data_IF_969971670754
#
_entry.id   IF_969971670754
#
_cell.length_a   1.000
_cell.length_b   1.000
_cell.length_c   1.000
_cell.angle_alpha   90.00
_cell.angle_beta   90.00
_cell.angle_gamma   90.00
#
_symmetry.space_group_name_H-M   'P 1'
#
loop_
_entity.id
_entity.type
_entity.pdbx_description
1 polymer ?
#
# COMPACT_ATOMS: atom_id res chain seq x y z
N UNK A 1 -30.58 -41.74 -37.60
CA UNK A 1 -30.74 -41.90 -39.18
C UNK A 1 -32.18 -41.89 -39.30
N UNK A 2 -33.15 -40.67 -39.76
CA UNK A 2 -33.85 -40.51 -40.44
C UNK A 2 -34.28 -39.06 -39.97
N UNK A 3 -34.61 -38.53 -41.34
CA UNK A 3 -35.54 -37.12 -41.75
C UNK A 3 -36.87 -37.32 -41.88
N UNK A 4 -37.67 -36.27 -41.83
CA UNK A 4 -38.74 -35.71 -42.33
C UNK A 4 -39.37 -34.75 -41.76
N UNK A 5 -39.25 -33.54 -42.69
CA UNK A 5 -40.26 -32.87 -43.01
C UNK A 5 -40.67 -31.88 -41.74
N UNK A 6 -40.91 -30.45 -42.30
CA UNK A 6 -41.50 -29.64 -43.36
C UNK A 6 -41.00 -28.40 -42.22
N UNK A 7 -40.83 -27.33 -43.49
CA UNK A 7 -41.10 -26.38 -44.45
C UNK A 7 -40.92 -24.78 -44.23
N UNK A 8 -40.09 -24.08 -44.90
CA UNK A 8 -40.08 -23.63 -46.11
C UNK A 8 -41.00 -22.09 -46.13
N UNK A 9 -40.17 -20.81 -45.83
CA UNK A 9 -39.65 -20.28 -46.70
C UNK A 9 -39.16 -18.89 -46.41
N UNK A 10 -38.04 -19.28 -47.10
CA UNK A 10 -36.66 -17.90 -47.46
C UNK A 10 -37.04 -16.67 -48.59
N UNK A 11 -36.87 -15.48 -47.51
CA UNK A 11 -37.21 -14.35 -48.31
C UNK A 11 -36.13 -12.93 -47.68
N UNK A 12 -34.87 -12.60 -48.54
CA UNK A 12 -34.51 -11.15 -48.22
C UNK A 12 -33.33 -11.19 -47.27
N UNK A 13 -32.13 -11.06 -47.59
CA UNK A 13 -30.82 -10.61 -46.33
C UNK A 13 -30.87 -9.31 -46.14
N UNK A 14 -30.97 -9.38 -44.73
CA UNK A 14 -29.85 -8.20 -44.11
C UNK A 14 -28.68 -8.35 -43.19
N UNK A 15 -28.06 -7.94 -43.31
CA UNK A 15 -26.13 -7.63 -42.99
C UNK A 15 -26.70 -7.09 -41.36
N UNK A 16 -26.55 -8.24 -40.58
CA UNK A 16 -26.22 -8.03 -38.97
C UNK A 16 -24.90 -7.39 -38.70
N UNK A 17 -24.52 -5.79 -39.42
CA UNK A 17 -23.81 -5.51 -38.70
C UNK A 17 -23.94 -5.10 -37.13
N UNK A 18 -23.55 -6.00 -36.12
CA UNK A 18 -23.78 -5.75 -34.76
C UNK A 18 -22.42 -5.60 -34.21
N UNK A 19 -22.58 -3.74 -34.68
CA UNK A 19 -21.16 -3.27 -33.15
C UNK A 19 -21.46 -2.04 -33.06
N UNK A 20 -22.03 -1.61 -31.75
CA UNK A 20 -21.73 -0.38 -31.12
C UNK A 20 -22.48 -0.57 -29.74
N UNK A 21 -21.29 -1.01 -28.85
CA UNK A 21 -21.66 -0.42 -27.76
C UNK A 21 -20.83 0.52 -27.25
N UNK A 22 -21.03 1.98 -26.92
CA UNK A 22 -20.45 3.15 -26.57
C UNK A 22 -20.60 3.07 -24.92
N UNK A 23 -19.45 2.80 -23.96
CA UNK A 23 -18.69 2.92 -22.80
C UNK A 23 -18.46 4.48 -22.49
N UNK A 24 -19.23 5.40 -22.21
CA UNK A 24 -18.49 6.64 -22.18
C UNK A 24 -18.18 6.81 -20.69
N UNK A 25 -16.91 7.80 -20.51
CA UNK A 25 -16.65 7.91 -19.12
C UNK A 25 -17.67 9.11 -18.54
N UNK A 26 -18.42 8.88 -17.29
CA UNK A 26 -18.83 10.28 -16.69
C UNK A 26 -18.20 10.50 -15.31
N UNK A 27 -17.61 12.26 -15.56
CA UNK A 27 -17.46 12.65 -14.67
C UNK A 27 -18.26 13.64 -14.44
N UNK A 28 -18.40 13.38 -12.82
CA UNK A 28 -19.79 14.19 -11.71
C UNK A 28 -19.12 15.33 -11.20
N UNK A 29 -19.52 16.32 -10.63
CA UNK A 29 -18.91 17.20 -10.10
C UNK A 29 -20.25 17.83 -9.17
N UNK A 30 -20.17 18.04 -7.96
CA UNK A 30 -21.67 18.47 -6.87
C UNK A 30 -20.83 19.15 -6.28
N UNK A 31 -22.02 19.67 -5.33
CA UNK A 31 -21.80 20.72 -3.99
C UNK A 31 -20.94 19.46 -2.87
N UNK A 32 -21.37 18.84 -2.91
CA UNK A 32 -20.53 17.52 -1.73
C UNK A 32 -19.56 16.64 -2.29
N UNK A 33 -19.12 17.03 -3.69
CA UNK A 33 -17.25 16.13 -3.92
C UNK A 33 -18.05 16.07 -5.25
N UNK A 34 -16.26 15.67 -5.77
CA UNK A 34 -16.42 14.94 -7.24
C UNK A 34 -16.42 13.45 -6.64
N UNK A 35 -16.90 13.29 -8.11
CA UNK A 35 -16.64 11.67 -8.99
C UNK A 35 -16.53 11.21 -10.28
N UNK A 36 -16.00 9.87 -10.80
CA UNK A 36 -16.03 9.23 -12.18
C UNK A 36 -16.36 8.13 -12.18
N UNK A 37 -16.86 8.17 -13.29
CA UNK A 37 -17.99 6.75 -13.68
C UNK A 37 -18.07 6.60 -14.90
N UNK A 38 -18.80 5.28 -15.64
CA UNK A 38 -19.22 4.69 -16.99
C UNK A 38 -20.54 5.42 -16.90
N UNK A 39 -21.06 5.49 -17.77
CA UNK A 39 -22.26 5.51 -18.37
C UNK A 39 -22.65 4.78 -19.58
N UNK A 40 -23.39 3.61 -18.96
CA UNK A 40 -23.44 2.36 -20.19
C UNK A 40 -25.19 2.89 -20.76
N UNK A 41 -24.71 4.10 -22.30
CA UNK A 41 -26.18 4.08 -22.98
C UNK A 41 -26.64 3.05 -23.60
N UNK A 42 -27.62 2.16 -23.13
CA UNK A 42 -28.28 0.98 -23.76
C UNK A 42 -29.41 2.08 -24.63
N UNK A 43 -29.48 1.63 -26.13
CA UNK A 43 -30.34 2.01 -27.18
C UNK A 43 -31.47 2.40 -26.47
N UNK A 44 -32.24 3.41 -26.13
CA UNK A 44 -33.90 3.65 -26.02
C UNK A 44 -34.69 3.15 -26.82
N UNK A 45 -35.65 1.60 -26.07
CA UNK A 45 -36.25 1.59 -27.33
C UNK A 45 -38.23 1.73 -25.96
N UNK A 46 -38.67 2.24 -26.63
CA UNK A 46 -40.37 2.30 -25.79
C UNK A 46 -40.77 1.58 -24.62
N UNK A 47 -40.95 1.92 -23.46
CA UNK A 47 -41.88 1.09 -22.63
C UNK A 47 -41.31 -0.10 -21.37
N UNK A 48 -42.59 0.77 -20.20
CA UNK A 48 -42.37 -0.28 -19.16
C UNK A 48 -42.11 -0.10 -17.94
N UNK A 49 -42.31 0.19 -16.33
CA UNK A 49 -41.86 0.32 -15.30
C UNK A 49 -41.31 -1.06 -15.04
N UNK A 50 -40.36 -1.09 -14.54
CA UNK A 50 -39.86 -1.89 -13.78
C UNK A 50 -38.60 -1.52 -13.02
N UNK A 51 -38.22 -1.21 -12.25
CA UNK A 51 -37.50 -0.75 -11.18
C UNK A 51 -37.65 -0.21 -9.77
N UNK A 52 -38.26 -1.11 -9.32
CA UNK A 52 -38.95 -1.46 -7.81
C UNK A 52 -37.89 -2.40 -7.38
N UNK A 53 -37.87 -3.61 -7.27
CA UNK A 53 -37.49 -5.04 -6.98
C UNK A 53 -36.18 -5.77 -6.87
N UNK A 54 -35.03 -4.86 -6.97
CA UNK A 54 -33.86 -5.62 -7.00
C UNK A 54 -33.02 -4.97 -5.77
N UNK A 55 -33.65 -3.77 -5.31
CA UNK A 55 -32.79 -3.54 -3.89
C UNK A 55 -33.63 -4.29 -2.41
N UNK A 56 -34.46 -4.81 -2.61
CA UNK A 56 -35.00 -5.92 -1.25
C UNK A 56 -34.18 -7.29 -1.37
N UNK A 57 -33.83 -8.06 -2.77
CA UNK A 57 -33.62 -9.02 -2.48
C UNK A 57 -32.09 -9.10 -1.93
N UNK A 58 -31.29 -8.50 -2.08
CA UNK A 58 -29.94 -8.53 -1.56
C UNK A 58 -30.23 -7.75 -0.01
N UNK A 59 -30.81 -7.53 0.78
CA UNK A 59 -30.66 -7.19 2.07
C UNK A 59 -31.29 -8.24 2.57
N UNK A 60 -32.11 -9.63 2.45
CA UNK A 60 -32.38 -10.75 3.07
C UNK A 60 -31.17 -11.67 3.06
N UNK A 61 -30.44 -11.70 2.67
CA UNK A 61 -29.15 -12.59 2.57
C UNK A 61 -28.47 -12.52 3.29
N UNK A 62 -27.85 -11.05 3.62
CA UNK A 62 -26.29 -10.77 4.24
C UNK A 62 -27.13 -10.66 6.00
N UNK A 63 -28.41 -10.62 6.45
CA UNK A 63 -28.72 -10.56 7.59
C UNK A 63 -28.99 -12.45 8.20
N UNK A 64 -28.85 -12.91 7.19
CA UNK A 64 -28.94 -14.88 7.41
C UNK A 64 -27.22 -15.32 7.44
N UNK A 65 -26.62 -14.27 6.77
CA UNK A 65 -24.58 -15.01 7.49
C UNK A 65 -23.65 -14.92 8.30
N UNK A 66 -24.71 -13.36 9.26
CA UNK A 66 -23.93 -13.18 9.89
C UNK A 66 -24.78 -13.95 11.73
N UNK A 67 -25.96 -14.28 11.39
CA UNK A 67 -26.67 -15.41 12.46
C UNK A 67 -26.98 -16.93 13.08
N UNK A 68 -25.17 -16.97 11.78
CA UNK A 68 -25.14 -18.70 12.50
C UNK A 68 -23.28 -19.03 12.17
N UNK A 69 -22.69 -17.58 12.80
CA UNK A 69 -21.52 -17.87 13.05
C UNK A 69 -21.29 -17.79 14.95
N UNK A 70 -22.33 -17.49 15.25
CA UNK A 70 -22.23 -17.36 17.00
C UNK A 70 -22.73 -18.67 17.35
N UNK A 71 -22.78 -19.55 17.16
CA UNK A 71 -23.33 -20.96 18.18
C UNK A 71 -22.33 -22.26 17.83
N UNK A 72 -20.79 -22.47 18.36
CA UNK A 72 -20.48 -23.07 18.94
C UNK A 72 -18.55 -23.95 18.70
N UNK A 73 -17.57 -22.94 19.53
CA UNK A 73 -16.58 -23.70 20.00
C UNK A 73 -16.07 -23.23 21.38
N UNK A 74 -15.82 -24.36 22.17
CA UNK A 74 -15.25 -23.87 23.47
C UNK A 74 -14.33 -23.08 24.24
N UNK A 75 -14.85 -22.50 25.00
CA UNK A 75 -13.60 -22.05 26.41
C UNK A 75 -12.46 -22.97 26.77
N UNK A 76 -11.35 -22.24 26.08
CA UNK A 76 -10.44 -22.81 27.45
C UNK A 76 -9.22 -21.55 27.52
N UNK A 77 -9.10 -21.12 28.54
CA UNK A 77 -8.25 -20.48 29.40
C UNK A 77 -6.89 -20.08 29.03
N UNK A 78 -6.30 -18.86 28.51
CA UNK A 78 -5.32 -18.25 28.24
C UNK A 78 -5.70 -16.90 28.18
N UNK A 79 -5.73 -15.68 28.90
CA UNK A 79 -6.55 -14.34 29.02
C UNK A 79 -5.16 -13.28 28.55
N UNK A 80 -3.86 -13.71 28.42
CA UNK A 80 -2.74 -12.26 28.32
C UNK A 80 -1.99 -12.52 26.48
N UNK A 81 -2.07 -13.78 26.25
CA UNK A 81 -1.84 -14.09 24.29
C UNK A 81 -3.26 -13.68 23.73
N UNK A 82 -4.30 -13.93 24.33
CA UNK A 82 -5.90 -13.46 23.47
C UNK A 82 -5.41 -11.82 23.09
N UNK A 83 -5.62 -11.04 23.87
CA UNK A 83 -5.80 -9.72 23.94
C UNK A 83 -4.48 -9.01 23.53
N UNK A 84 -2.79 -9.47 22.98
CA UNK A 84 -2.59 -9.31 22.18
C UNK A 84 -2.08 -9.18 20.53
N UNK A 85 -2.85 -10.90 19.92
CA UNK A 85 -3.43 -10.83 18.60
C UNK A 85 -4.58 -10.52 18.46
N UNK A 86 -4.78 -9.96 19.19
CA UNK A 86 -6.05 -8.61 19.10
C UNK A 86 -5.78 -7.44 18.59
N UNK A 87 -4.79 -6.93 19.50
CA UNK A 87 -3.99 -5.59 18.83
C UNK A 87 -4.25 -5.73 17.91
N UNK A 88 -2.77 -6.77 17.09
CA UNK A 88 -2.26 -7.18 15.73
C UNK A 88 -3.78 -6.81 14.48
N UNK A 89 -4.40 -7.66 15.17
CA UNK A 89 -6.00 -7.52 14.43
C UNK A 89 -6.33 -6.42 14.08
N UNK A 90 -6.88 -5.85 15.58
CA UNK A 90 -7.51 -4.78 15.68
C UNK A 90 -6.94 -3.63 14.49
N UNK A 91 -5.95 -3.47 14.99
CA UNK A 91 -5.15 -2.23 13.97
C UNK A 91 -4.99 -2.65 12.66
N UNK A 92 -4.62 -3.56 12.46
CA UNK A 92 -4.95 -4.02 11.10
C UNK A 92 -6.37 -4.18 10.31
N UNK A 93 -6.86 -4.52 10.81
CA UNK A 93 -8.66 -4.60 10.34
C UNK A 93 -9.18 -2.66 10.74
N UNK A 94 -8.51 -2.12 11.22
CA UNK A 94 -8.75 -0.58 11.27
C UNK A 94 -8.29 0.27 10.02
N UNK A 95 -6.96 -0.19 9.49
CA UNK A 95 -6.34 0.63 8.45
C UNK A 95 -7.02 -0.62 7.34
N UNK A 96 -6.96 -1.51 7.39
CA UNK A 96 -7.61 -2.46 6.02
C UNK A 96 -8.76 -1.69 5.84
N UNK A 97 -9.85 -1.70 6.69
CA UNK A 97 -11.06 -1.13 7.03
C UNK A 97 -11.04 0.35 6.00
N UNK A 98 -9.99 1.02 6.68
CA UNK A 98 -10.06 2.38 5.72
C UNK A 98 -9.77 2.37 4.21
N UNK A 99 -8.28 1.28 3.84
CA UNK A 99 -8.03 0.82 2.83
C UNK A 99 -8.98 0.38 2.08
N UNK A 100 -9.95 -0.86 2.25
CA UNK A 100 -11.19 -1.29 1.49
C UNK A 100 -12.32 -0.49 1.37
N UNK A 101 -12.49 0.53 2.61
CA UNK A 101 -13.67 1.84 1.89
C UNK A 101 -13.15 2.97 0.85
N UNK A 102 -11.94 3.48 1.09
CA UNK A 102 -11.55 4.37 -0.01
C UNK A 102 -10.74 3.57 -1.24
N UNK A 103 -10.30 2.15 -1.57
CA UNK A 103 -10.43 1.88 -2.60
C UNK A 103 -11.58 0.62 -3.23
N UNK A 104 -12.79 1.38 -2.64
CA UNK A 104 -14.14 0.70 -3.31
C UNK A 104 -13.98 1.90 -3.97
N UNK A 105 -14.00 3.19 -3.45
CA UNK A 105 -14.32 4.43 -5.02
C UNK A 105 -13.32 4.12 -5.82
N UNK A 106 -11.92 4.21 -5.34
CA UNK A 106 -10.58 3.92 -6.38
C UNK A 106 -11.02 2.97 -7.55
N UNK A 107 -11.65 1.47 -6.88
CA UNK A 107 -11.75 0.36 -8.04
C UNK A 107 -12.92 0.59 -8.75
N UNK A 108 -13.93 1.52 -8.57
CA UNK A 108 -15.34 1.84 -9.23
C UNK A 108 -14.06 2.91 -9.85
N UNK A 109 -13.23 3.96 -10.28
CA UNK A 109 -12.59 4.58 -10.85
C UNK A 109 -11.41 4.03 -11.93
N UNK A 110 -10.90 3.06 -11.51
CA UNK A 110 -10.04 1.90 -12.39
C UNK A 110 -10.82 1.15 -12.98
N UNK A 111 -12.24 0.19 -12.50
CA UNK A 111 -12.88 -0.28 -13.87
C UNK A 111 -13.35 0.06 -14.78
N UNK A 112 -13.75 1.85 -14.85
CA UNK A 112 -13.83 2.47 -15.73
C UNK A 112 -12.98 2.87 -16.65
N UNK A 113 -11.61 2.96 -16.56
CA UNK A 113 -10.34 3.16 -17.37
C UNK A 113 -10.70 1.70 -18.29
N UNK A 114 -10.49 0.60 -17.68
CA UNK A 114 -10.36 -0.34 -18.14
C UNK A 114 -11.22 -1.33 -19.14
N UNK A 115 -12.73 -0.93 -19.05
CA UNK A 115 -13.65 -1.28 -19.91
C UNK A 115 -13.57 0.20 -21.08
N UNK A 116 -12.64 0.88 -21.47
CA UNK A 116 -12.50 1.27 -22.83
C UNK A 116 -11.26 0.80 -23.74
N UNK A 117 -11.86 -0.42 -24.63
CA UNK A 117 -11.00 -1.13 -25.36
C UNK A 117 -11.15 0.16 -26.88
N UNK A 118 -9.69 0.07 -27.31
CA UNK A 118 -9.22 0.89 -28.71
C UNK A 118 -10.61 1.33 -29.24
N UNK A 119 -10.92 2.49 -29.41
CA UNK A 119 -11.87 3.15 -30.36
C UNK A 119 -11.66 4.49 -30.30
N UNK A 120 -11.29 4.83 -31.68
CA UNK A 120 -11.11 6.15 -32.38
C UNK A 120 -12.18 7.01 -31.67
N UNK A 121 -11.89 8.00 -31.28
CA UNK A 121 -13.07 9.14 -31.00
C UNK A 121 -13.26 9.83 -28.92
N UNK A 122 -14.14 10.84 -29.14
CA UNK A 122 -14.27 11.91 -28.20
C UNK A 122 -14.93 12.05 -27.58
N UNK A 123 -15.18 11.96 -26.09
CA UNK A 123 -16.18 13.00 -25.41
C UNK A 123 -16.09 13.67 -24.26
N UNK A 124 -16.69 14.90 -24.39
CA UNK A 124 -17.01 15.67 -22.91
C UNK A 124 -18.25 15.88 -22.54
N UNK A 125 -18.38 15.95 -21.24
CA UNK A 125 -19.98 16.48 -20.58
C UNK A 125 -19.83 17.56 -19.84
N UNK A 126 -20.58 18.23 -19.97
CA UNK A 126 -20.11 19.72 -19.05
C UNK A 126 -21.27 19.93 -18.38
N UNK A 127 -21.57 20.05 -17.13
CA UNK A 127 -23.01 19.99 -16.48
C UNK A 127 -22.73 21.41 -15.60
N UNK A 128 -22.35 22.66 -16.00
CA UNK A 128 -21.93 23.91 -15.61
C UNK A 128 -20.52 24.62 -16.14
N UNK A 129 -20.93 25.86 -16.58
CA UNK A 129 -19.67 26.49 -17.48
C UNK A 129 -18.67 26.34 -17.50
N UNK A 130 -18.19 26.39 -18.82
CA UNK A 130 -16.45 26.24 -19.45
C UNK A 130 -15.56 25.45 -19.41
N UNK A 131 -16.19 24.76 -20.39
CA UNK A 131 -15.41 23.57 -21.33
C UNK A 131 -14.14 24.07 -21.95
N UNK A 132 -12.61 23.50 -21.98
CA UNK A 132 -11.98 24.20 -22.57
C UNK A 132 -11.51 22.88 -23.18
N UNK A 133 -10.52 22.81 -24.39
CA UNK A 133 -9.82 21.19 -25.01
C UNK A 133 -8.37 21.68 -25.75
N UNK A 134 -7.88 20.82 -25.55
CA UNK A 134 -6.30 21.06 -25.63
C UNK A 134 -6.13 20.40 -26.58
N UNK A 135 -5.90 20.69 -27.68
CA UNK A 135 -4.92 19.75 -28.85
C UNK A 135 -3.70 19.95 -28.83
N UNK A 136 -2.58 18.32 -29.05
CA UNK A 136 -1.19 18.30 -29.33
C UNK A 136 -0.80 19.72 -28.98
N UNK A 137 -0.12 19.81 -27.72
CA UNK A 137 1.22 20.60 -27.07
C UNK A 137 -0.10 21.77 -26.06
N UNK A 138 -0.84 21.67 -25.67
CA UNK A 138 -1.98 22.97 -25.32
C UNK A 138 -1.96 22.84 -24.25
N UNK A 139 -1.51 23.92 -23.35
CA UNK A 139 -1.94 24.19 -21.74
C UNK A 139 -3.77 24.61 -21.90
N UNK A 140 -3.97 23.81 -21.06
CA UNK A 140 -5.23 23.96 -20.89
C UNK A 140 -5.86 24.48 -19.60
N UNK A 141 -6.05 25.29 -19.08
CA UNK A 141 -6.32 26.31 -18.04
C UNK A 141 -8.20 26.81 -17.83
N UNK A 142 -8.65 25.78 -17.31
CA UNK A 142 -10.19 26.12 -16.32
C UNK A 142 -9.71 27.00 -15.26
N UNK A 143 -9.51 28.00 -15.53
CA UNK A 143 -9.34 29.23 -14.54
C UNK A 143 -10.24 29.67 -13.82
N UNK A 144 -10.78 29.56 -12.28
CA UNK A 144 -11.32 30.57 -11.91
C UNK A 144 -12.94 30.48 -11.29
N UNK A 145 -13.23 29.48 -11.29
CA UNK A 145 -14.18 29.06 -10.40
C UNK A 145 -14.19 28.31 -9.31
N UNK A 146 -15.41 28.26 -8.41
CA UNK A 146 -15.35 27.56 -7.03
C UNK A 146 -16.26 26.69 -7.13
N UNK A 147 -17.23 26.54 -8.85
CA UNK A 147 -18.09 25.31 -8.92
C UNK A 147 -16.75 24.19 -9.30
N UNK A 148 -17.68 23.25 -8.95
CA UNK A 148 -16.76 21.81 -9.67
C UNK A 148 -16.94 21.75 -11.42
N UNK A 149 -15.94 21.37 -11.81
CA UNK A 149 -15.91 20.90 -13.37
C UNK A 149 -15.57 19.51 -13.37
N UNK A 150 -16.18 18.88 -14.42
CA UNK A 150 -16.33 17.57 -14.95
C UNK A 150 -15.53 17.68 -16.51
N UNK A 151 -14.25 16.68 -16.47
CA UNK A 151 -13.50 17.06 -17.66
C UNK A 151 -13.01 15.82 -18.33
N UNK A 152 -12.80 15.39 -19.55
CA UNK A 152 -12.41 14.19 -20.15
C UNK A 152 -11.53 14.16 -21.40
N UNK A 153 -10.11 14.00 -20.93
CA UNK A 153 -8.94 14.71 -21.57
C UNK A 153 -8.32 13.44 -22.61
N UNK A 154 -8.31 13.25 -23.70
CA UNK A 154 -7.57 12.20 -24.52
C UNK A 154 -6.91 13.15 -25.66
N UNK A 155 -5.43 12.57 -25.75
CA UNK A 155 -4.62 13.64 -25.81
C UNK A 155 -3.17 12.99 -26.38
N UNK A 156 -2.64 13.10 -26.78
CA UNK A 156 -0.86 12.71 -27.36
C UNK A 156 0.08 12.89 -25.75
N UNK A 157 -0.17 14.19 -25.61
CA UNK A 157 0.64 14.40 -24.48
C UNK A 157 -0.37 15.78 -23.89
N UNK A 158 -0.45 15.44 -22.77
CA UNK A 158 -0.86 16.82 -21.28
C UNK A 158 0.35 17.57 -21.34
N UNK A 159 0.75 18.76 -21.50
CA UNK A 159 1.60 19.69 -20.85
C UNK A 159 1.36 20.63 -19.48
N UNK A 160 0.38 20.93 -19.25
CA UNK A 160 -0.15 21.46 -18.20
C UNK A 160 -1.84 21.78 -18.48
N UNK A 161 -2.46 21.05 -17.28
CA UNK A 161 -3.97 21.02 -17.06
C UNK A 161 -3.90 21.70 -15.29
N UNK A 162 -5.09 22.71 -15.25
CA UNK A 162 -5.55 23.62 -14.36
C UNK A 162 -6.81 23.57 -14.54
N UNK A 163 -7.58 23.28 -13.05
CA UNK A 163 -8.67 23.27 -13.59
C UNK A 163 -9.79 23.43 -11.84
N UNK A 164 -9.00 24.56 -11.11
CA UNK A 164 -9.60 25.32 -10.38
C UNK A 164 -9.78 25.30 -8.71
N UNK A 165 -10.75 25.75 -7.85
CA UNK A 165 -10.51 25.26 -6.20
C UNK A 165 -11.96 24.87 -6.01
N UNK A 166 -12.77 24.25 -7.06
CA UNK A 166 -14.09 23.59 -6.50
C UNK A 166 -13.87 22.02 -7.12
N UNK A 167 -14.63 21.03 -6.26
CA UNK A 167 -14.83 19.88 -6.57
C UNK A 167 -14.90 19.76 -8.00
N UNK A 168 -13.78 19.24 -8.59
CA UNK A 168 -13.54 18.57 -9.77
C UNK A 168 -13.45 17.16 -10.30
N UNK A 169 -13.57 16.85 -11.04
CA UNK A 169 -13.92 15.42 -11.95
C UNK A 169 -13.12 15.68 -12.79
N UNK A 170 -12.07 14.47 -12.84
CA UNK A 170 -10.91 14.69 -14.68
C UNK A 170 -10.88 13.37 -14.46
N UNK A 171 -10.66 12.79 -16.03
CA UNK A 171 -9.93 11.95 -16.64
C UNK A 171 -9.13 12.16 -17.65
N UNK A 172 -7.93 11.49 -17.73
CA UNK A 172 -6.71 12.19 -18.10
C UNK A 172 -6.38 10.20 -19.14
N UNK A 173 -6.18 10.43 -20.43
CA UNK A 173 -5.43 9.28 -21.48
C UNK A 173 -4.42 10.25 -22.40
N UNK A 174 -3.47 9.96 -22.29
CA UNK A 174 -2.62 10.59 -23.09
C UNK A 174 -1.20 9.76 -23.01
N UNK A 175 0.02 9.49 -23.94
CA UNK A 175 0.94 8.97 -23.80
C UNK A 175 2.12 9.69 -22.90
N UNK A 176 1.93 11.13 -22.47
CA UNK A 176 2.84 11.73 -21.70
C UNK A 176 1.47 12.78 -20.93
N UNK A 177 1.66 12.64 -19.71
CA UNK A 177 1.22 13.86 -18.84
C UNK A 177 2.48 14.26 -18.00
N UNK A 178 2.02 15.82 -17.77
CA UNK A 178 3.06 17.23 -17.28
C UNK A 178 2.23 17.78 -16.74
N UNK A 179 2.14 18.71 -15.52
CA UNK A 179 1.82 19.52 -14.98
C UNK A 179 0.08 19.59 -14.41
N UNK A 180 -0.75 18.65 -13.68
CA UNK A 180 -1.87 18.54 -13.71
C UNK A 180 -1.88 18.99 -12.10
N UNK A 181 -2.91 20.47 -11.93
CA UNK A 181 -3.05 20.65 -10.78
C UNK A 181 -4.45 20.95 -10.71
N UNK A 182 -5.28 19.99 -10.01
CA UNK A 182 -6.84 20.10 -9.41
C UNK A 182 -6.94 21.33 -8.78
N UNK A 183 -6.32 21.92 -7.42
CA UNK A 183 -6.69 22.74 -6.35
C UNK A 183 -5.22 24.22 -6.98
N UNK A 184 -5.68 25.36 -6.46
CA UNK A 184 -4.81 26.26 -6.11
C UNK A 184 -3.88 26.23 -5.69
N UNK A 185 -2.80 25.47 -4.83
CA UNK A 185 -1.39 25.32 -4.47
C UNK A 185 -1.81 24.72 -2.99
N UNK A 186 -0.44 23.08 -3.00
CA UNK A 186 -0.21 22.43 -2.04
C UNK A 186 -0.81 23.07 -0.24
N UNK A 187 -0.58 24.25 -0.21
CA UNK A 187 -0.31 24.86 1.55
C UNK A 187 -2.16 24.93 1.90
N UNK A 188 -2.72 25.11 0.75
CA UNK A 188 -4.36 25.79 2.00
C UNK A 188 -5.44 24.15 1.71
N UNK A 189 -5.69 23.90 3.19
CA UNK A 189 -6.78 22.90 3.89
C UNK A 189 -7.92 23.17 3.08
N UNK A 190 -8.25 24.32 2.22
CA UNK A 190 -9.91 25.06 1.67
C UNK A 190 -9.79 24.62 0.32
N UNK A 191 -9.30 23.66 0.04
CA UNK A 191 -9.83 23.05 -1.83
C UNK A 191 -10.46 22.08 -1.71
N UNK A 192 -11.08 21.67 -3.24
CA UNK A 192 -11.91 20.84 -3.36
C UNK A 192 -11.54 19.58 -3.63
N UNK A 193 -12.40 18.54 -2.66
CA UNK A 193 -12.57 17.17 -2.69
C UNK A 193 -12.85 16.98 -4.10
N UNK A 194 -11.51 16.59 -4.86
CA UNK A 194 -10.94 16.25 -6.50
C UNK A 194 -11.07 14.34 -6.62
N UNK A 195 -11.40 14.35 -8.32
CA UNK A 195 -11.14 13.14 -8.44
C UNK A 195 -10.36 12.91 -9.65
N UNK A 196 -9.49 12.32 -9.94
CA UNK A 196 -8.52 12.38 -10.85
C UNK A 196 -8.25 11.35 -11.13
N UNK A 197 -8.18 10.29 -12.62
CA UNK A 197 -7.59 9.50 -12.98
C UNK A 197 -6.64 9.37 -14.22
N UNK A 198 -5.85 8.87 -14.50
CA UNK A 198 -5.20 9.35 -15.24
C UNK A 198 -4.40 7.77 -15.74
N UNK A 199 -4.27 7.83 -17.24
CA UNK A 199 -3.76 6.90 -17.91
C UNK A 199 -2.68 7.36 -18.88
N UNK A 200 -1.05 6.57 -18.95
CA UNK A 200 -0.14 7.65 -19.71
C UNK A 200 0.96 6.25 -19.56
N UNK A 201 1.57 6.66 -20.63
CA UNK A 201 3.28 5.99 -20.57
C UNK A 201 3.94 6.56 -19.07
N UNK A 202 4.09 7.80 -19.65
CA UNK A 202 4.91 8.50 -18.08
C UNK A 202 3.41 9.81 -17.76
N UNK A 203 3.43 9.84 -16.41
CA UNK A 203 3.14 10.92 -15.55
C UNK A 203 4.05 11.32 -14.78
N UNK A 204 4.45 12.87 -14.59
CA UNK A 204 4.67 13.33 -14.18
C UNK A 204 4.88 15.14 -13.45
N UNK A 205 4.65 15.49 -12.37
CA UNK A 205 4.05 16.58 -11.49
C UNK A 205 2.56 17.19 -11.60
N UNK A 206 2.09 15.70 -10.76
CA UNK A 206 0.78 15.93 -10.18
C UNK A 206 0.42 16.72 -8.52
N UNK A 207 -0.83 17.78 -8.81
CA UNK A 207 -0.82 18.29 -8.12
C UNK A 207 -2.04 18.15 -7.79
N UNK A 208 -2.68 17.78 -6.77
CA UNK A 208 -4.31 17.87 -6.13
C UNK A 208 -4.62 18.87 -5.51
N UNK A 209 -3.66 19.29 -4.31
CA UNK A 209 -3.62 20.52 -3.39
C UNK A 209 -4.42 20.43 -2.06
N UNK A 210 -5.41 20.94 -2.14
CA UNK A 210 -6.18 20.53 -0.92
C UNK A 210 -7.35 20.07 -0.82
N UNK A 211 -8.11 19.79 0.73
CA UNK A 211 -9.20 18.55 0.16
C UNK A 211 -9.03 17.06 0.27
N UNK A 212 -9.87 16.62 0.16
CA UNK A 212 -9.91 15.27 0.34
C UNK A 212 -10.32 14.46 -0.89
N UNK A 213 -8.82 13.98 -1.33
CA UNK A 213 -8.80 13.67 -2.81
C UNK A 213 -8.65 12.72 -3.60
N UNK A 214 -8.89 11.85 -4.12
CA UNK A 214 -8.84 10.75 -4.87
C UNK A 214 -8.55 10.54 -6.59
N UNK A 215 -7.03 10.09 -6.17
CA UNK A 215 -6.31 9.95 -7.83
C UNK A 215 -5.76 8.41 -7.93
N UNK A 216 -6.11 8.02 -9.07
CA UNK A 216 -5.89 6.99 -9.57
C UNK A 216 -5.30 6.94 -10.95
N UNK A 217 -4.26 6.07 -10.95
CA UNK A 217 -3.11 6.20 -11.66
C UNK A 217 -2.86 4.90 -12.88
N UNK A 218 -2.92 4.98 -13.73
CA UNK A 218 -2.33 3.96 -14.75
C UNK A 218 -0.92 3.95 -15.35
N UNK A 219 0.38 4.22 -15.27
CA UNK A 219 1.51 4.26 -15.92
C UNK A 219 2.41 3.40 -16.52
N UNK A 220 3.44 3.67 -17.33
CA UNK A 220 4.48 3.47 -17.61
C UNK A 220 5.66 3.53 -16.54
N UNK A 221 5.75 5.04 -16.27
CA UNK A 221 6.50 5.70 -15.00
C UNK A 221 5.54 6.58 -14.49
N UNK A 222 5.59 7.19 -12.94
CA UNK A 222 5.04 8.00 -11.96
C UNK A 222 5.61 8.27 -11.46
N UNK A 223 6.11 9.56 -11.32
CA UNK A 223 6.98 10.92 -10.34
C UNK A 223 6.52 11.81 -10.19
N UNK A 224 6.77 12.55 -9.06
CA UNK A 224 6.61 13.97 -8.21
C UNK A 224 4.85 14.04 -8.44
N UNK A 225 4.38 13.23 -7.41
CA UNK A 225 2.39 13.11 -7.25
C UNK A 225 3.07 14.22 -6.00
N UNK A 226 2.09 14.57 -5.54
CA UNK A 226 1.94 16.09 -4.67
C UNK A 226 0.37 16.03 -4.02
N UNK A 227 -0.63 15.05 -3.68
CA UNK A 227 -1.78 15.17 -2.63
C UNK A 227 -2.20 16.40 -2.57
N UNK A 228 -1.25 16.88 -0.88
CA UNK A 228 -1.16 17.70 -0.40
C UNK A 228 -2.33 18.18 1.14
N UNK A 229 -3.01 18.88 1.05
CA UNK A 229 -3.83 19.09 2.30
C UNK A 229 -4.68 18.51 2.56
N UNK A 230 -5.44 17.27 3.35
CA UNK A 230 -6.55 16.33 3.68
C UNK A 230 -6.54 15.05 3.47
N UNK A 231 -7.24 14.58 4.12
CA UNK A 231 -7.73 13.34 3.91
C UNK A 231 -7.32 12.56 2.45
N UNK A 232 -6.64 12.22 1.44
CA UNK A 232 -6.07 11.86 0.20
C UNK A 232 -6.30 10.37 -0.12
N UNK A 233 -6.43 9.69 -1.30
CA UNK A 233 -6.58 8.45 -1.64
C UNK A 233 -6.08 8.53 -2.49
N UNK A 234 -4.97 7.61 -2.87
CA UNK A 234 -4.04 7.22 -3.77
C UNK A 234 -4.24 6.35 -4.39
N UNK A 235 -4.10 5.45 -5.52
CA UNK A 235 -4.11 4.48 -6.03
C UNK A 235 -2.87 4.51 -7.33
N UNK A 236 -1.94 3.86 -7.73
CA UNK A 236 -1.01 3.92 -8.57
C UNK A 236 -0.46 2.54 -8.98
N UNK A 237 -0.82 2.52 -10.27
CA UNK A 237 -0.19 1.10 -10.62
C UNK A 237 0.73 1.52 -12.05
N UNK A 238 2.30 1.16 -11.93
CA UNK A 238 2.91 1.65 -12.67
C UNK A 238 4.65 0.42 -12.97
N UNK A 239 5.05 0.87 -13.90
CA UNK A 239 6.46 0.28 -13.57
C UNK A 239 7.42 0.93 -12.70
N UNK A 240 7.50 1.87 -12.84
CA UNK A 240 8.43 2.77 -11.90
C UNK A 240 7.14 3.73 -11.45
N UNK A 241 7.52 4.10 -9.89
CA UNK A 241 7.11 4.58 -9.28
C UNK A 241 8.18 5.47 -8.34
N UNK A 242 8.15 7.56 -8.03
CA UNK A 242 9.12 7.79 -7.61
C UNK A 242 8.10 9.40 -6.84
N UNK A 243 8.82 9.73 -5.89
CA UNK A 243 8.42 11.10 -5.13
C UNK A 243 7.24 11.13 -5.26
N UNK A 244 6.23 10.47 -4.43
CA UNK A 244 5.03 10.22 -4.31
C UNK A 244 5.02 11.10 -2.67
N UNK A 245 4.41 12.33 -2.40
CA UNK A 245 4.31 13.13 -1.25
C UNK A 245 2.53 13.36 -1.09
N UNK A 246 1.92 12.07 -0.11
CA UNK A 246 0.35 12.70 0.11
C UNK A 246 0.32 13.81 1.05
N UNK A 247 0.93 14.42 2.10
CA UNK A 247 0.84 15.12 2.80
C UNK A 247 1.64 16.36 2.08
N UNK A 248 1.37 18.42 3.01
CA UNK A 248 1.87 19.16 2.18
C UNK A 248 3.15 19.31 2.82
N UNK A 249 4.01 18.51 3.56
CA UNK A 249 5.15 18.56 4.59
C UNK A 249 5.62 19.34 5.82
N UNK A 250 6.46 18.91 6.21
CA UNK A 250 6.31 19.61 8.04
C UNK A 250 6.63 20.84 7.79
N UNK A 251 7.20 21.76 6.98
CA UNK A 251 6.88 22.90 6.91
C UNK A 251 5.98 24.02 6.78
N UNK A 252 4.81 23.34 6.51
CA UNK A 252 3.30 23.74 6.46
C UNK A 252 2.24 23.99 7.68
N UNK A 253 1.71 24.87 7.98
CA UNK A 253 1.16 24.90 9.45
C UNK A 253 -0.64 24.48 9.04
N UNK A 254 -0.47 23.31 8.09
CA UNK A 254 -1.90 23.20 7.87
C UNK A 254 -1.83 21.43 8.29
N UNK A 255 -2.68 20.66 9.13
CA UNK A 255 -3.04 19.74 9.87
C UNK A 255 -2.73 18.56 8.59
N UNK A 256 -1.49 17.71 8.48
CA UNK A 256 -1.42 16.43 7.85
C UNK A 256 -2.60 15.89 8.29
N UNK A 257 -2.74 14.95 6.60
CA UNK A 257 -4.44 14.23 6.65
C UNK A 257 -4.19 12.60 7.10
N UNK A 258 -5.13 12.42 7.32
CA UNK A 258 -5.24 10.57 7.19
C UNK A 258 -5.08 10.19 5.87
N UNK A 259 -3.90 9.50 5.11
CA UNK A 259 -3.84 9.41 4.09
C UNK A 259 -4.30 7.77 3.35
N UNK A 260 -4.15 7.28 2.52
CA UNK A 260 -3.72 6.18 1.91
C UNK A 260 -3.94 6.22 0.90
N UNK A 261 -2.46 5.17 0.62
CA UNK A 261 -1.61 5.22 -0.45
C UNK A 261 -1.74 3.63 -1.02
N UNK A 262 -1.84 3.37 -2.02
CA UNK A 262 -1.87 1.75 -3.15
C UNK A 262 -0.82 1.78 -3.76
N UNK A 263 0.20 1.10 -3.61
CA UNK A 263 1.07 1.01 -5.19
C UNK A 263 1.07 -0.33 -5.66
N UNK A 264 1.17 -0.63 -6.77
CA UNK A 264 1.65 -1.69 -7.52
C UNK A 264 2.44 -1.47 -8.55
N UNK A 265 3.74 -1.96 -8.49
CA UNK A 265 4.54 -1.50 -9.37
C UNK A 265 6.07 -2.71 -9.68
N UNK A 266 7.14 -2.13 -10.80
CA UNK A 266 8.32 -3.29 -10.40
C UNK A 266 9.53 -2.31 -9.19
N UNK A 267 8.86 -1.27 -9.44
CA UNK A 267 9.52 -0.24 -8.51
C UNK A 267 9.25 0.56 -7.74
N UNK A 268 9.40 0.99 -6.87
CA UNK A 268 9.30 1.90 -5.48
C UNK A 268 10.47 2.55 -4.84
N UNK A 269 10.53 4.05 -5.71
CA UNK A 269 12.05 4.50 -5.34
C UNK A 269 11.56 5.33 -3.98
N UNK A 270 11.00 6.20 -3.71
CA UNK A 270 10.22 6.72 -2.41
C UNK A 270 8.83 6.98 -2.72
N UNK A 271 8.48 7.17 -1.45
CA UNK A 271 6.76 7.44 -1.09
C UNK A 271 6.64 8.24 0.25
N UNK A 272 6.84 9.31 0.53
CA UNK A 272 6.55 9.95 1.91
C UNK A 272 4.56 9.97 2.00
N UNK A 273 4.21 9.67 3.30
CA UNK A 273 2.66 9.91 3.40
C UNK A 273 2.98 11.52 4.71
N UNK A 274 3.68 11.41 5.61
CA UNK A 274 4.20 12.67 6.31
C UNK A 274 3.61 12.61 7.81
N UNK A 275 2.36 12.50 8.20
CA UNK A 275 2.16 12.89 9.08
C UNK A 275 0.24 12.54 9.23
N UNK A 276 -0.42 12.22 10.54
CA UNK A 276 -1.61 11.46 10.35
C UNK A 276 -1.58 10.34 10.40
N UNK A 277 -2.68 9.61 10.58
CA UNK A 277 -2.80 8.08 10.77
C UNK A 277 -3.29 7.54 9.33
N UNK A 278 -2.07 7.03 8.46
CA UNK A 278 -2.20 6.82 7.37
C UNK A 278 -2.35 5.08 7.06
N UNK A 279 -2.78 4.84 5.88
CA UNK A 279 -2.36 3.31 5.37
C UNK A 279 -2.02 3.53 4.20
N UNK A 280 -0.74 2.77 4.17
CA UNK A 280 -0.02 2.71 3.18
C UNK A 280 -0.27 1.24 2.87
N UNK A 281 0.08 0.43 1.34
CA UNK A 281 -0.26 -0.24 0.57
C UNK A 281 1.14 -0.99 -0.49
N UNK A 282 2.24 -1.11 -0.57
CA UNK A 282 3.29 -1.38 -2.17
C UNK A 282 2.99 -2.39 -2.03
N UNK A 283 3.07 -3.43 -3.16
CA UNK A 283 3.16 -4.22 -3.95
C UNK A 283 4.53 -4.35 -5.05
N UNK A 284 5.82 -4.21 -4.66
CA UNK A 284 6.51 -4.03 -5.75
C UNK A 284 7.66 -5.48 -5.83
N UNK A 285 8.26 -4.90 -6.76
CA UNK A 285 10.18 -6.12 -6.93
C UNK A 285 10.64 -5.52 -5.75
N UNK A 286 10.89 -4.01 -5.96
CA UNK A 286 12.08 -3.15 -5.44
C UNK A 286 11.63 -1.67 -4.33
N UNK A 287 11.98 -1.96 -3.06
CA UNK A 287 11.30 -0.97 -2.65
C UNK A 287 12.70 0.20 -1.51
N UNK A 288 12.38 1.43 -2.24
CA UNK A 288 14.02 1.68 -1.97
C UNK A 288 13.54 2.50 -0.78
N UNK A 289 12.44 3.39 -0.54
CA UNK A 289 12.18 4.41 0.77
C UNK A 289 10.80 4.22 0.89
N UNK A 290 10.38 4.32 1.84
CA UNK A 290 9.28 4.70 2.14
C UNK A 290 9.24 5.60 3.99
N UNK A 291 8.40 6.53 3.84
CA UNK A 291 8.24 7.54 5.20
C UNK A 291 7.24 7.37 5.41
N UNK A 292 6.42 7.09 6.36
CA UNK A 292 4.97 8.00 6.85
C UNK A 292 5.03 8.40 8.12
N UNK A 293 5.78 8.93 8.89
CA UNK A 293 6.81 9.74 9.84
C UNK A 293 5.59 10.07 11.26
N UNK A 294 4.51 10.49 10.81
CA UNK A 294 4.45 10.54 12.28
C UNK A 294 2.88 10.61 12.42
N UNK A 295 2.08 10.02 13.42
CA UNK A 295 0.80 9.16 13.79
C UNK A 295 0.50 7.87 13.43
N UNK A 296 -0.74 7.16 13.59
CA UNK A 296 -1.01 5.95 13.96
C UNK A 296 -0.86 5.28 12.66
N UNK A 297 0.22 4.87 12.09
CA UNK A 297 0.37 4.43 10.68
C UNK A 297 -0.16 2.64 10.31
N UNK A 298 -0.94 2.44 9.17
CA UNK A 298 -0.58 1.47 8.96
C UNK A 298 0.10 0.72 7.75
N UNK A 299 0.91 -0.27 7.30
CA UNK A 299 1.97 -0.38 6.47
C UNK A 299 1.56 -2.10 5.94
N UNK A 300 1.66 -1.74 4.74
CA UNK A 300 1.77 -3.40 4.67
C UNK A 300 2.80 -3.07 2.84
N UNK A 301 3.75 -4.26 3.15
CA UNK A 301 4.66 -4.05 1.93
C UNK A 301 4.91 -6.00 1.51
N UNK A 302 4.66 -5.92 0.66
CA UNK A 302 5.39 -7.01 -0.60
C UNK A 302 6.25 -6.57 -1.34
N UNK A 303 8.06 -7.09 -1.01
CA UNK A 303 8.96 -6.54 -1.88
C UNK A 303 9.56 -7.61 -2.31
N UNK A 304 10.40 -8.12 -3.28
CA UNK A 304 12.02 -8.65 -3.54
C UNK A 304 12.72 -7.99 -2.45
N UNK A 305 13.02 -6.97 -3.09
CA UNK A 305 13.75 -6.30 -2.64
C UNK A 305 13.47 -5.02 -1.37
N UNK A 306 14.05 -5.07 0.09
CA UNK A 306 13.31 -3.42 0.81
C UNK A 306 14.06 -2.99 1.48
N UNK A 307 13.75 -1.70 1.18
CA UNK A 307 15.42 -0.52 2.13
C UNK A 307 14.82 0.42 2.10
N UNK A 308 15.14 1.19 3.27
CA UNK A 308 14.31 2.82 3.72
C UNK A 308 13.00 2.62 3.85
N UNK A 309 12.81 2.01 4.54
CA UNK A 309 11.37 1.99 5.42
C UNK A 309 11.43 2.46 7.23
N UNK A 310 10.87 3.68 7.03
CA UNK A 310 11.03 4.33 8.53
C UNK A 310 9.25 5.01 8.72
N UNK A 311 8.35 4.29 9.56
CA UNK A 311 7.04 4.66 10.11
C UNK A 311 6.88 5.73 11.38
N UNK A 312 7.98 5.95 11.86
CA UNK A 312 8.48 7.14 12.65
C UNK A 312 7.45 7.46 14.08
N UNK A 313 6.89 8.57 14.31
CA UNK A 313 6.16 8.35 15.61
C UNK A 313 5.07 8.08 15.96
N UNK A 314 4.45 6.91 16.86
CA UNK A 314 3.40 6.46 16.79
C UNK A 314 3.20 5.48 17.24
N UNK A 315 1.86 4.66 17.01
CA UNK A 315 1.61 3.17 17.45
C UNK A 315 1.32 2.96 16.08
N UNK A 316 2.49 1.90 14.94
CA UNK A 316 2.57 1.57 13.84
C UNK A 316 2.27 -0.02 13.78
N UNK A 317 1.48 0.34 13.13
CA UNK A 317 0.72 -1.68 12.00
C UNK A 317 1.61 -2.04 11.35
N UNK A 318 2.91 -2.45 11.53
CA UNK A 318 3.61 -3.12 10.18
C UNK A 318 3.76 -4.05 9.60
N UNK A 319 3.41 -4.41 8.33
CA UNK A 319 3.51 -5.92 8.17
C UNK A 319 4.10 -6.30 6.56
N UNK A 320 5.41 -6.83 6.68
CA UNK A 320 6.52 -7.06 5.58
C UNK A 320 6.61 -8.48 5.20
N UNK A 321 6.39 -8.70 4.15
CA UNK A 321 6.68 -9.69 3.32
C UNK A 321 7.72 -9.64 2.34
N UNK A 322 9.20 -9.83 2.48
CA UNK A 322 10.46 -9.40 1.66
C UNK A 322 10.69 -10.59 1.32
N UNK A 323 11.96 -10.74 0.07
CA UNK A 323 12.95 -11.47 -0.07
C UNK A 323 14.20 -11.49 0.58
N UNK A 324 14.97 -10.39 0.23
CA UNK A 324 15.61 -9.84 1.09
C UNK A 324 16.06 -8.12 1.12
N UNK A 325 16.56 -7.70 2.08
CA UNK A 325 16.58 -6.33 3.21
C UNK A 325 17.92 -5.91 2.22
N UNK A 326 17.89 -4.38 1.82
CA UNK A 326 18.75 -3.70 0.82
C UNK A 326 20.32 -3.59 1.59
N UNK A 327 20.07 -3.28 2.75
CA UNK A 327 21.57 -3.69 3.35
C UNK A 327 22.25 -4.51 3.34
N UNK A 328 21.58 -5.75 2.84
CA UNK A 328 22.13 -7.16 2.74
C UNK A 328 23.10 -7.33 1.27
N UNK A 329 22.67 -6.32 0.34
CA UNK A 329 22.49 -6.54 -1.47
C UNK A 329 24.00 -5.68 -1.40
N UNK A 330 23.99 -4.77 -1.02
CA UNK A 330 25.38 -4.20 -0.92
C UNK A 330 26.46 -4.98 -0.65
N UNK A 331 26.23 -5.84 0.38
CA UNK A 331 27.85 -7.05 0.44
C UNK A 331 26.92 -8.39 -0.51
N UNK A 332 26.20 -8.18 -1.16
CA UNK A 332 25.86 -8.84 -2.67
C UNK A 332 26.76 -8.91 -4.02
N UNK A 333 27.37 -7.93 -4.42
CA UNK A 333 27.98 -7.35 -5.33
C UNK A 333 29.17 -7.70 -5.70
N UNK A 334 29.67 -8.26 -4.60
CA UNK A 334 31.35 -8.25 -4.48
C UNK A 334 32.08 -9.24 -5.34
N UNK A 335 31.48 -10.96 -5.32
CA UNK A 335 31.96 -11.66 -6.50
C UNK A 335 30.80 -12.62 -7.66
N UNK A 336 31.14 -12.50 -8.49
CA UNK A 336 30.05 -13.18 -9.45
C UNK A 336 30.30 -15.09 -9.42
N UNK A 337 31.70 -15.08 -9.19
CA UNK A 337 31.72 -16.66 -9.08
C UNK A 337 31.24 -17.22 -8.20
N UNK A 338 30.86 -16.97 -7.43
CA UNK A 338 30.50 -17.95 -5.71
C UNK A 338 29.08 -17.71 -5.31
N UNK A 339 28.18 -19.06 -6.04
CA UNK A 339 26.82 -18.52 -5.68
C UNK A 339 26.67 -18.67 -4.06
N UNK A 340 25.60 -17.79 -4.00
CA UNK A 340 25.42 -16.79 -2.54
C UNK A 340 24.89 -18.11 -1.61
N UNK A 341 25.76 -17.78 -0.51
CA UNK A 341 25.10 -18.33 0.83
C UNK A 341 25.53 -17.38 1.73
N UNK A 342 24.65 -16.96 2.78
CA UNK A 342 24.61 -16.00 4.22
C UNK A 342 25.37 -16.93 4.88
N UNK A 343 26.14 -17.87 4.54
CA UNK A 343 26.78 -18.65 5.45
C UNK A 343 25.95 -20.27 5.73
N UNK A 344 26.91 -20.94 5.67
CA UNK A 344 26.14 -22.51 5.92
C UNK A 344 26.18 -22.75 7.16
N UNK A 345 26.91 -22.07 8.14
CA UNK A 345 26.45 -22.46 9.52
C UNK A 345 25.73 -20.83 9.93
N UNK A 346 24.74 -21.11 11.22
CA UNK A 346 23.84 -20.07 11.66
C UNK A 346 25.01 -18.81 12.04
N UNK A 347 26.03 -18.96 12.73
CA UNK A 347 26.76 -18.25 13.30
C UNK A 347 27.43 -17.31 11.63
N UNK A 348 28.13 -17.94 10.86
CA UNK A 348 28.22 -17.16 9.83
C UNK A 348 26.62 -16.20 9.01
N UNK A 349 25.27 -16.98 9.32
CA UNK A 349 24.64 -16.10 8.75
C UNK A 349 24.36 -15.26 9.61
N UNK A 350 24.09 -15.29 10.76
CA UNK A 350 24.15 -14.14 12.06
C UNK A 350 25.33 -12.71 11.61
N UNK A 351 26.19 -13.19 11.36
CA UNK A 351 27.31 -12.44 11.46
C UNK A 351 26.86 -11.50 9.98
N UNK A 352 26.87 -12.22 8.89
CA UNK A 352 27.08 -11.72 7.61
C UNK A 352 25.46 -10.81 7.24
N UNK A 353 24.31 -10.78 8.27
CA UNK A 353 22.86 -10.47 8.61
C UNK A 353 23.64 -8.89 9.22
N UNK A 354 24.35 -8.98 10.01
CA UNK A 354 24.64 -7.28 11.16
C UNK A 354 24.91 -6.17 10.01
N UNK A 355 24.21 -5.01 10.54
CA UNK A 355 24.02 -3.82 9.48
C UNK A 355 24.31 -2.64 10.92
N UNK A 356 24.39 -1.69 10.19
CA UNK A 356 25.08 -0.68 10.60
C UNK A 356 23.82 0.45 10.44
N UNK A 357 22.80 -0.13 9.44
CA UNK A 357 21.47 0.50 9.00
C UNK A 357 20.47 -0.43 8.94
N UNK A 358 19.97 -0.14 9.75
CA UNK A 358 18.35 -0.98 9.32
C UNK A 358 17.77 -0.55 8.02
N UNK A 359 16.98 -2.05 7.16
CA UNK A 359 16.06 -1.78 6.41
C UNK A 359 14.54 -1.37 6.67
N UNK A 360 14.05 -1.58 8.09
CA UNK A 360 13.17 -1.25 8.90
C UNK A 360 13.61 -0.63 9.70
N UNK A 361 12.66 0.67 10.24
CA UNK A 361 12.84 1.56 11.50
C UNK A 361 11.49 1.68 11.88
N UNK A 362 10.94 1.52 12.89
CA UNK A 362 9.23 1.65 12.92
C UNK A 362 9.44 2.98 14.47
N UNK A 363 10.03 3.30 14.33
CA UNK A 363 11.02 4.43 15.62
C UNK A 363 10.17 4.45 16.55
N UNK A 364 9.12 5.80 17.51
CA UNK A 364 8.84 5.85 18.97
C UNK A 364 7.32 5.55 19.07
N UNK A 365 7.41 5.24 20.16
CA UNK A 365 6.20 4.25 20.54
C UNK A 365 5.98 2.51 20.20
N UNK A 366 4.83 2.29 21.49
CA UNK A 366 4.00 0.77 21.25
C UNK A 366 3.77 0.41 19.66
N UNK A 367 5.51 -0.15 18.88
CA UNK A 367 4.76 -0.45 17.85
C UNK A 367 4.18 -2.15 17.34
N UNK A 368 3.61 -2.41 16.40
CA UNK A 368 3.07 -3.58 16.21
C UNK A 368 3.85 -4.14 14.38
N UNK A 369 4.75 -5.01 14.86
CA UNK A 369 5.43 -5.12 13.69
C UNK A 369 5.52 -6.82 13.00
N UNK A 370 5.06 -7.16 12.01
CA UNK A 370 4.77 -8.22 11.36
C UNK A 370 6.47 -8.39 10.48
N UNK A 371 6.81 -9.08 10.48
CA UNK A 371 7.92 -9.66 9.33
C UNK A 371 8.14 -10.93 9.01
N UNK A 372 8.12 -10.93 7.98
CA UNK A 372 8.69 -12.46 6.77
C UNK A 372 9.56 -12.36 5.55
N UNK A 373 10.78 -12.82 5.77
CA UNK A 373 11.56 -12.24 4.80
C UNK A 373 12.16 -14.06 4.75
N UNK A 374 12.48 -14.20 3.26
CA UNK A 374 13.21 -14.96 2.83
C UNK A 374 14.53 -15.32 3.06
N UNK A 375 15.22 -14.27 2.79
CA UNK A 375 16.58 -14.58 3.23
C UNK A 375 17.50 -13.69 3.92
N UNK A 376 17.27 -12.42 4.10
CA UNK A 376 17.80 -11.61 5.43
C UNK A 376 17.51 -9.77 5.31
N UNK A 377 17.41 -9.97 6.70
CA UNK A 377 16.72 -8.43 6.67
C UNK A 377 17.24 -7.70 8.20
N UNK A 378 17.84 -6.52 8.09
CA UNK A 378 18.01 -5.79 9.23
C UNK A 378 16.88 -4.99 9.69
N UNK A 379 16.82 -5.06 11.12
CA UNK A 379 15.40 -4.17 11.66
C UNK A 379 15.43 -3.43 13.11
N UNK A 380 14.91 -2.55 12.92
CA UNK A 380 14.85 -1.58 14.48
C UNK A 380 13.37 -1.14 14.73
N UNK A 381 13.23 -1.54 15.73
CA UNK A 381 11.89 -1.12 16.00
C UNK A 381 11.55 -0.05 16.87
N UNK A 382 12.75 0.37 17.52
CA UNK A 382 13.07 1.21 18.53
C UNK A 382 12.46 1.95 19.52
N UNK A 383 12.00 2.64 20.04
CA UNK A 383 11.98 3.20 21.28
C UNK A 383 10.65 3.05 21.81
N UNK A 384 10.00 2.43 22.42
CA UNK A 384 8.74 1.73 22.79
C UNK A 384 8.86 0.34 23.15
N UNK A 385 7.41 0.16 23.94
CA UNK A 385 7.57 -1.66 24.49
C UNK A 385 6.53 -2.24 23.39
N UNK A 386 7.81 -2.71 22.03
CA UNK A 386 7.15 -3.01 20.63
C UNK A 386 6.50 -4.57 20.90
N UNK A 387 6.27 -5.25 19.98
CA UNK A 387 5.38 -6.36 19.35
C UNK A 387 5.73 -6.53 18.50
N UNK A 388 6.86 -7.90 18.15
CA UNK A 388 7.46 -8.65 16.80
C UNK A 388 6.83 -9.73 16.54
N UNK A 389 6.20 -10.00 15.31
CA UNK A 389 6.14 -11.25 15.00
C UNK A 389 7.53 -11.77 13.76
N UNK A 390 8.57 -12.84 13.98
CA UNK A 390 9.23 -12.55 12.87
C UNK A 390 9.53 -13.69 12.48
N UNK A 391 9.50 -14.35 11.23
CA UNK A 391 9.48 -15.69 10.47
C UNK A 391 10.33 -15.70 9.48
N UNK A 392 10.43 -16.64 8.79
CA UNK A 392 11.64 -17.15 7.27
C UNK A 392 13.03 -17.09 7.34
N UNK A 393 13.97 -16.48 6.89
CA UNK A 393 15.59 -15.95 7.12
C UNK A 393 15.65 -15.49 8.43
N UNK A 394 16.83 -15.09 7.63
CA UNK A 394 17.74 -14.06 9.29
C UNK A 394 17.40 -12.85 9.03
N UNK A 395 16.78 -12.62 10.67
CA UNK A 395 16.36 -10.95 10.93
C UNK A 395 17.29 -10.45 11.80
N UNK A 396 18.18 -9.78 11.90
CA UNK A 396 19.61 -8.74 12.59
C UNK A 396 18.48 -8.23 13.21
N UNK A 397 18.20 -8.04 14.35
CA UNK A 397 17.09 -7.08 15.26
C UNK A 397 18.15 -6.27 15.77
N UNK A 398 18.17 -4.96 15.40
CA UNK A 398 19.23 -3.12 16.06
C UNK A 398 18.27 -3.36 17.39
N UNK A 399 19.06 -3.18 18.50
CA UNK A 399 18.57 -2.72 19.70
C UNK A 399 19.39 -2.22 20.46
N UNK A 400 18.72 -0.94 21.11
CA UNK A 400 19.73 0.47 21.50
C UNK A 400 19.26 0.59 23.03
N UNK A 401 20.35 1.19 23.74
CA UNK A 401 19.58 1.87 25.31
C UNK A 401 18.24 2.36 24.78
N UNK A 402 17.12 2.32 25.48
CA UNK A 402 15.92 3.10 25.91
C UNK A 402 15.01 2.73 24.57
N UNK A 403 15.29 1.46 24.13
CA UNK A 403 13.85 0.69 22.75
C UNK A 403 13.03 -0.06 24.24
N UNK A 404 13.04 0.36 25.43
CA UNK A 404 11.94 -0.38 25.98
C UNK A 404 11.97 -1.80 26.04
N UNK A 405 11.19 -2.23 26.28
CA UNK A 405 10.45 -3.66 26.54
C UNK A 405 9.40 -4.96 25.46
N UNK A 406 10.16 -5.03 24.36
CA UNK A 406 9.76 -5.62 23.55
C UNK A 406 9.16 -7.38 23.85
N UNK A 407 8.69 -7.47 22.92
CA UNK A 407 7.91 -9.19 22.33
C UNK A 407 8.28 -9.39 21.42
N UNK A 408 8.70 -10.79 21.34
CA UNK A 408 9.05 -11.39 19.94
C UNK A 408 8.38 -12.78 20.17
N UNK A 409 7.44 -12.78 19.04
CA UNK A 409 6.81 -13.96 18.65
C UNK A 409 7.59 -15.02 17.64
N UNK A 410 8.43 -15.73 17.83
CA UNK A 410 9.13 -16.64 16.68
C UNK A 410 7.95 -17.42 15.73
N UNK A 411 8.38 -17.50 14.42
CA UNK A 411 7.90 -17.94 13.79
C UNK A 411 9.07 -19.62 12.95
N UNK A 412 8.11 -20.58 12.67
CA UNK A 412 8.90 -21.66 12.29
C UNK A 412 9.95 -21.27 11.47
N UNK A 413 11.53 -21.76 11.77
CA UNK A 413 12.10 -21.58 10.73
C UNK A 413 12.98 -20.18 10.98
N UNK A 414 12.59 -19.04 12.26
CA UNK A 414 13.40 -17.98 11.66
C UNK A 414 14.41 -18.01 12.15
N UNK A 415 15.46 -17.27 12.08
CA UNK A 415 16.58 -16.78 12.68
C UNK A 415 16.95 -15.40 12.99
N UNK A 416 17.22 -15.57 14.28
CA UNK A 416 16.82 -14.07 14.89
C UNK A 416 18.72 -13.71 15.72
N UNK A 417 19.36 -12.48 15.20
CA UNK A 417 21.05 -12.18 16.09
C UNK A 417 20.27 -10.64 16.84
N UNK A 418 20.18 -10.32 17.97
CA UNK A 418 20.30 -9.12 18.58
C UNK A 418 21.68 -8.50 18.18
N UNK A 419 21.63 -7.78 17.39
CA UNK A 419 22.34 -6.78 17.03
C UNK A 419 22.81 -5.53 18.24
N UNK A 420 23.67 -5.48 19.37
CA UNK A 420 23.55 -4.27 20.83
C UNK A 420 23.93 -3.01 20.10
N UNK A 421 23.56 -2.19 20.70
CA UNK A 421 23.73 -0.54 20.25
C UNK A 421 25.33 -0.74 20.90
N UNK A 422 25.96 0.57 20.54
CA UNK A 422 27.51 0.64 21.16
C UNK A 422 27.34 1.38 22.47
N UNK A 423 26.04 1.60 23.41
CA UNK A 423 25.24 1.79 24.89
C UNK A 423 25.45 1.13 25.09
N UNK A 424 25.32 -0.18 24.74
CA UNK A 424 25.16 -1.55 25.50
C UNK A 424 25.79 -2.81 25.83
N UNK A 425 26.54 -2.32 26.72
CA UNK A 425 27.65 -3.29 27.42
C UNK A 425 26.94 -4.71 28.30
N UNK A 426 26.32 -3.99 29.11
CA UNK A 426 25.88 -5.46 30.46
C UNK A 426 24.50 -5.84 29.58
N UNK A 427 24.51 -7.09 29.01
CA UNK A 427 23.30 -7.82 28.87
C UNK A 427 23.44 -9.48 29.54
N UNK A 428 22.38 -10.16 29.68
CA UNK A 428 21.75 -11.24 30.30
C UNK A 428 20.79 -11.89 29.36
N UNK A 429 20.54 -13.19 30.14
CA UNK A 429 19.53 -14.44 29.58
C UNK A 429 19.33 -15.22 30.34
N UNK A 430 18.00 -15.41 30.59
CA UNK A 430 17.54 -16.61 31.52
C UNK A 430 16.02 -17.29 30.44
N UNK A 431 15.61 -18.63 30.70
CA UNK A 431 14.83 -19.09 29.76
C UNK A 431 13.63 -19.70 31.00
N UNK A 432 12.76 -19.79 30.78
CA UNK A 432 11.51 -20.61 30.89
C UNK A 432 10.80 -20.77 29.90
N UNK A 433 10.59 -22.60 30.46
CA UNK A 433 9.98 -22.95 29.72
C UNK A 433 10.15 -23.25 27.57
N UNK A 434 9.15 -22.18 26.97
CA UNK A 434 9.05 -21.86 25.67
C UNK A 434 9.84 -20.51 25.48
N UNK A 435 10.12 -19.86 26.17
CA UNK A 435 10.52 -18.37 26.08
C UNK A 435 11.84 -18.40 26.74
N UNK A 436 12.70 -17.42 26.14
CA UNK A 436 13.64 -16.89 26.63
C UNK A 436 13.59 -14.89 26.86
N UNK A 437 14.02 -14.72 27.78
CA UNK A 437 13.99 -12.96 28.48
C UNK A 437 15.89 -12.68 28.27
N UNK A 438 16.13 -11.91 27.15
CA UNK A 438 16.95 -11.27 26.80
C UNK A 438 16.77 -9.52 27.61
N UNK A 439 18.01 -9.43 28.82
CA UNK A 439 17.43 -8.27 30.01
C UNK A 439 18.71 -7.72 29.42
N UNK A 440 18.96 -5.90 28.86
CA UNK A 440 19.79 -5.23 28.16
C UNK A 440 19.76 -3.90 28.85
N UNK A 441 20.88 -4.01 30.04
CA UNK A 441 20.55 -2.73 30.78
C UNK A 441 19.48 -2.75 31.37
N UNK A 442 18.42 -1.53 31.30
CA UNK A 442 16.86 -1.45 31.82
C UNK A 442 16.36 -1.95 31.01
N UNK A 443 16.24 -2.15 29.57
CA UNK A 443 15.27 -2.68 28.48
C UNK A 443 15.32 -4.20 28.52
N UNK A 444 14.49 -5.04 27.62
CA UNK A 444 14.87 -6.57 27.62
C UNK A 444 13.17 -6.49 26.30
N UNK A 445 14.03 -8.18 25.71
CA UNK A 445 13.46 -8.57 24.53
C UNK A 445 13.03 -10.35 25.00
N UNK A 446 11.66 -10.01 25.03
CA UNK A 446 11.18 -11.32 25.14
C UNK A 446 10.83 -12.41 23.97
N UNK A 447 11.80 -13.88 23.86
CA UNK A 447 11.40 -14.03 22.82
C UNK A 447 10.29 -15.46 23.17
N UNK A 448 9.02 -15.57 22.51
CA UNK A 448 8.54 -16.53 22.64
C UNK A 448 8.43 -17.28 21.36
N UNK A 449 8.14 -18.50 21.91
CA UNK A 449 8.11 -19.87 20.44
C UNK A 449 9.48 -20.38 20.00
N UNK A 450 10.04 -20.24 21.03
CA UNK A 450 11.61 -20.47 20.73
C UNK A 450 11.89 -21.75 20.41
N UNK A 451 11.03 -22.97 20.79
CA UNK A 451 11.54 -24.36 19.95
C UNK A 451 10.87 -24.30 18.70
N UNK A 452 10.46 -22.98 18.37
CA UNK A 452 10.19 -22.83 16.46
C UNK A 452 10.89 -21.92 16.17
N UNK A 453 11.82 -21.86 16.71
CA UNK A 453 13.14 -20.42 15.99
C UNK A 453 14.22 -21.72 15.14
N UNK A 454 14.87 -21.24 14.48
CA UNK A 454 15.79 -22.32 13.87
C UNK A 454 16.90 -21.61 14.63
N UNK A 455 16.93 -20.00 15.24
CA UNK A 455 18.43 -19.86 16.44
C UNK A 455 18.09 -18.55 16.61
N UNK A 456 18.47 -18.20 17.95
CA UNK A 456 18.82 -17.07 18.19
C UNK A 456 20.07 -16.97 18.75
N UNK A 457 20.57 -15.23 18.28
CA UNK A 457 22.24 -15.12 19.53
C UNK A 457 21.83 -13.48 19.29
N UNK A 458 22.93 -13.21 20.17
CA UNK A 458 23.49 -12.22 20.32
C UNK A 458 24.28 -11.35 19.91
N UNK A 459 24.62 -10.41 19.65
CA UNK A 459 26.17 -9.85 19.18
C UNK A 459 26.77 -7.92 19.22
N UNK A 460 27.68 -8.36 20.68
CA UNK A 460 27.92 -6.81 20.59
C UNK A 460 28.45 -6.09 19.74
N UNK A 461 28.34 -4.86 19.87
CA UNK A 461 28.71 -3.93 18.80
C UNK A 461 30.35 -4.02 18.77
N UNK A 462 30.89 -3.70 17.80
CA UNK A 462 32.37 -4.22 18.05
C UNK A 462 32.95 -4.99 18.09
N UNK A 463 31.94 -6.47 18.51
CA UNK A 463 32.80 -7.30 18.97
C UNK A 463 33.10 -8.95 17.44
N UNK A 464 33.68 -9.10 17.18
CA UNK A 464 33.83 -10.07 16.44
C UNK A 464 33.10 -11.72 16.93
N UNK A 465 33.02 -11.41 18.33
CA UNK A 465 32.30 -12.49 18.78
C UNK A 465 30.42 -12.80 19.26
N UNK A 466 30.05 -13.89 18.89
CA UNK A 466 28.67 -13.84 18.86
C UNK A 466 28.25 -15.03 19.90
N UNK A 467 27.63 -14.95 20.59
CA UNK A 467 26.76 -15.39 21.43
C UNK A 467 25.34 -16.11 21.07
N UNK A 468 25.26 -17.18 20.81
CA UNK A 468 24.19 -18.04 20.04
C UNK A 468 23.63 -18.60 21.79
N UNK A 469 22.19 -18.38 21.66
CA UNK A 469 21.69 -18.68 22.76
C UNK A 469 20.31 -19.52 22.73
N UNK A 470 20.13 -20.19 21.38
CA UNK A 470 19.07 -21.35 20.53
C UNK A 470 20.07 -21.52 19.60
N UNK A 471 20.27 -22.68 19.26
CA UNK A 471 19.97 -23.40 17.84
C UNK A 471 19.22 -24.82 17.98
N UNK A 472 18.18 -24.82 16.84
CA UNK A 472 18.08 -26.52 16.74
C UNK A 472 19.16 -26.71 16.25
N UNK A 473 19.79 -28.53 16.39
CA UNK A 473 20.96 -29.17 15.46
C UNK A 473 19.35 -29.01 14.01
N UNK A 474 20.76 -28.97 13.34
CA UNK A 474 20.23 -29.44 11.59
C UNK A 474 19.62 -30.33 11.68
N UNK A 475 18.55 -30.78 11.26
CA UNK A 475 17.45 -32.47 10.86
C UNK A 475 18.46 -32.49 9.89
N UNK A 476 19.38 -33.40 9.76
CA UNK A 476 20.15 -34.21 8.59
C UNK A 476 19.16 -34.82 7.30
N UNK A 477 19.32 -34.21 6.58
CA UNK A 477 18.75 -34.32 5.55
C UNK A 477 18.92 -35.33 4.73
N UNK A 478 19.21 -36.43 5.44
CA UNK A 478 20.02 -37.79 4.94
C UNK A 478 19.20 -39.33 5.76
N UNK A 479 18.01 -39.15 6.28
CA UNK A 479 16.45 -39.63 6.24
C UNK A 479 15.67 -40.25 5.64
#
# INVERSE_FOLDING_TARGET
>A
MSLQTSGAHYGSSTVWLAQLQLASLSARAGPDGAEVGVLSIGAAGVGGDVEGDRASLLRGAEARSEARAESDAPQSRNGASDTRERGLADARERGLGRIRIRMRRMARALAHLQGGRKGNGVAIYSGGASGATAGSGSQLAAAGSSSGHALSIRAGQVAALYIGAGHDAVTVEAQRVQNIHTDGGAASAQGGNDALAVRAEEVRQVYTGGGNDALAMVAGSVRGIYSGAGSDALSIAAESVADIYTDPGPRTLAQAGADTLTITAREVSSAYTGGGADAVSIAAHSITSLYTGSGEDVVTLKAGLLGGIYTGAGRDAVSINAVVGASQVSRLSADPAEPWSLGDTVEARFLAARSTTADVHSGAGDDVLSVTVAEAIALEAGAGDDTLVLGGGTIALRYGAGDGHDTVTLAPGSEVVVQLGEDTEDWSFSREGDSLLLQIGSGSIRFEGVSQSAAIGVASWGADELALLHSQPELDASA
#
